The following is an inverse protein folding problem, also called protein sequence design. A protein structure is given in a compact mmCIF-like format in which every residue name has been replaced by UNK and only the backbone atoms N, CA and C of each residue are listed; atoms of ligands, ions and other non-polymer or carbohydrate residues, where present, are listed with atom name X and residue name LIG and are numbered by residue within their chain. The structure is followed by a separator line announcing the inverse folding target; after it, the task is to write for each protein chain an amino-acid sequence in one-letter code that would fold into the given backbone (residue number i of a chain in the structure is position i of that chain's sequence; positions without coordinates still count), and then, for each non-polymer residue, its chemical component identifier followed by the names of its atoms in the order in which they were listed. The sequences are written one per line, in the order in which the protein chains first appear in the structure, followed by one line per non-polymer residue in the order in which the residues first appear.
data_IF_731133096986
#
_entry.id   IF_731133096986
#
_cell.length_a   1.000
_cell.length_b   1.000
_cell.length_c   1.000
_cell.angle_alpha   90.00
_cell.angle_beta   90.00
_cell.angle_gamma   90.00
#
_symmetry.space_group_name_H-M   'P 1'
#
loop_
_entity.id
_entity.type
_entity.pdbx_description
1 polymer ?
#
# COMPACT_ATOMS: atom_id res chain seq x y z
N UNK A 1 2.19 4.44 23.85
CA UNK A 1 1.45 6.26 24.29
C UNK A 1 1.05 5.82 25.54
N UNK A 2 1.30 7.51 26.13
CA UNK A 2 0.70 7.45 27.59
C UNK A 2 -0.76 8.60 27.39
N UNK A 3 -1.85 8.54 27.69
CA UNK A 3 -2.93 9.92 27.75
C UNK A 3 -3.45 10.10 28.92
N UNK A 4 -3.49 11.42 29.31
CA UNK A 4 -4.03 12.06 30.14
C UNK A 4 -5.34 12.91 30.18
N UNK A 5 -6.40 12.84 31.23
CA UNK A 5 -7.59 13.32 30.86
C UNK A 5 -9.16 12.37 30.74
N UNK A 6 -9.95 12.41 30.46
CA UNK A 6 -11.38 11.94 30.27
C UNK A 6 -11.58 11.02 31.11
N UNK A 7 -12.62 10.28 30.89
CA UNK A 7 -12.78 9.00 32.18
C UNK A 7 -12.94 7.64 32.26
N UNK A 8 -12.91 7.00 33.00
CA UNK A 8 -12.33 5.28 32.63
C UNK A 8 -13.08 4.74 31.23
N UNK A 9 -14.08 4.73 31.08
CA UNK A 9 -14.67 4.32 30.33
C UNK A 9 -14.16 5.09 28.52
N UNK A 10 -13.67 6.33 28.77
CA UNK A 10 -12.96 6.84 27.48
C UNK A 10 -11.83 6.72 27.22
N UNK A 11 -11.10 6.59 28.76
CA UNK A 11 -9.19 5.49 28.70
C UNK A 11 -9.60 4.39 27.77
N UNK A 12 -10.57 3.34 28.51
CA UNK A 12 -11.26 1.83 28.16
C UNK A 12 -10.89 1.97 26.47
N UNK A 13 -12.08 2.50 26.11
CA UNK A 13 -12.11 3.05 24.55
C UNK A 13 -10.81 3.28 23.91
N UNK A 14 -10.33 4.05 24.29
CA UNK A 14 -8.86 4.43 23.80
C UNK A 14 -7.97 3.56 23.52
N UNK A 15 -7.67 2.64 24.69
CA UNK A 15 -6.74 1.79 25.01
C UNK A 15 -7.19 0.30 24.32
N UNK A 16 -8.22 0.01 23.78
CA UNK A 16 -8.87 -1.21 23.59
C UNK A 16 -9.07 -0.75 21.94
N UNK A 17 -9.00 0.72 21.57
CA UNK A 17 -8.53 1.29 19.97
C UNK A 17 -7.38 0.83 19.68
N UNK A 18 -6.73 1.32 20.23
CA UNK A 18 -5.32 1.10 20.41
C UNK A 18 -4.76 -0.14 20.67
N UNK A 19 -5.23 -1.00 20.94
CA UNK A 19 -5.03 -2.40 21.09
C UNK A 19 -4.82 -3.25 19.41
N UNK A 20 -6.38 -2.61 18.99
CA UNK A 20 -6.60 -3.16 17.91
C UNK A 20 -5.87 -2.90 16.39
N UNK A 21 -5.44 -1.50 16.78
CA UNK A 21 -4.65 -0.80 15.76
C UNK A 21 -3.19 -1.23 15.45
N UNK A 22 -2.60 -2.38 16.46
CA UNK A 22 -1.73 -2.73 16.62
C UNK A 22 -1.67 -4.15 16.54
N UNK A 23 -2.54 -5.02 15.86
CA UNK A 23 -2.41 -6.54 15.70
C UNK A 23 -1.51 -6.39 14.25
N UNK A 24 -2.61 -5.96 13.42
CA UNK A 24 -1.98 -6.27 11.59
C UNK A 24 -1.59 -4.53 11.38
N UNK A 25 -0.52 -4.75 10.14
CA UNK A 25 0.31 -5.90 9.72
C UNK A 25 0.76 -6.60 11.07
N UNK A 26 1.13 -8.21 10.61
CA UNK A 26 2.10 -8.50 11.82
C UNK A 26 2.94 -9.36 10.86
N UNK A 27 4.05 -9.73 11.77
CA UNK A 27 5.38 -11.07 11.62
C UNK A 27 4.64 -12.43 10.88
N UNK A 28 5.29 -12.56 9.54
CA UNK A 28 5.14 -13.74 9.13
C UNK A 28 6.77 -14.96 9.21
N UNK A 29 7.65 -13.83 9.30
CA UNK A 29 9.01 -14.84 9.36
C UNK A 29 9.36 -15.31 10.96
N UNK A 30 9.70 -16.90 10.65
CA UNK A 30 10.44 -17.39 11.81
C UNK A 30 11.56 -16.67 12.08
N UNK A 31 12.31 -17.52 13.44
CA UNK A 31 13.35 -16.63 14.09
C UNK A 31 14.31 -16.44 13.32
N UNK A 32 14.41 -17.56 12.64
CA UNK A 32 15.66 -18.01 11.42
C UNK A 32 15.93 -17.09 10.22
N UNK A 33 14.40 -16.14 10.26
CA UNK A 33 14.51 -15.69 9.22
C UNK A 33 13.59 -16.27 8.05
N UNK A 34 13.16 -17.84 8.18
CA UNK A 34 12.13 -18.19 6.90
C UNK A 34 10.63 -17.39 6.99
N UNK A 35 10.67 -17.18 5.62
CA UNK A 35 9.18 -16.94 5.46
C UNK A 35 8.52 -17.13 4.30
N UNK A 36 6.82 -17.50 3.81
CA UNK A 36 6.60 -18.05 2.57
C UNK A 36 6.68 -16.92 1.54
N UNK A 37 7.03 -17.45 0.24
CA UNK A 37 7.79 -16.55 -0.52
C UNK A 37 6.04 -15.96 -1.50
N UNK A 38 6.10 -14.84 -1.91
CA UNK A 38 4.78 -14.26 -2.39
C UNK A 38 4.82 -14.55 -3.87
N UNK A 39 3.82 -15.62 -3.81
CA UNK A 39 3.00 -16.26 -4.99
C UNK A 39 3.64 -17.81 -5.23
N UNK A 40 4.50 -18.03 -4.63
CA UNK A 40 5.55 -19.39 -4.44
C UNK A 40 5.11 -20.43 -3.18
N UNK A 41 3.65 -20.90 -3.77
CA UNK A 41 3.16 -21.77 -2.43
C UNK A 41 4.33 -23.00 -2.61
N UNK A 42 5.01 -22.84 -1.15
CA UNK A 42 5.91 -24.41 -0.72
C UNK A 42 7.22 -23.57 -0.77
N UNK A 43 7.34 -22.54 -1.21
CA UNK A 43 8.72 -21.58 -1.44
C UNK A 43 9.00 -21.25 -0.39
N UNK A 44 10.09 -21.03 0.34
CA UNK A 44 10.48 -19.99 1.11
C UNK A 44 11.71 -18.92 1.02
N UNK A 45 11.64 -17.94 1.38
CA UNK A 45 12.77 -17.06 1.50
C UNK A 45 13.43 -17.06 2.76
N UNK A 46 14.32 -16.29 2.96
CA UNK A 46 15.10 -15.45 4.01
C UNK A 46 15.50 -14.08 4.20
N UNK A 47 14.69 -13.72 5.30
CA UNK A 47 14.79 -12.58 5.50
C UNK A 47 16.42 -11.96 6.51
N UNK A 48 16.73 -10.81 6.34
CA UNK A 48 17.94 -10.54 7.57
C UNK A 48 17.28 -9.65 8.48
N UNK A 49 16.14 -9.15 7.97
CA UNK A 49 14.98 -8.25 8.97
C UNK A 49 13.75 -8.66 9.10
N UNK A 50 12.62 -8.08 9.89
CA UNK A 50 11.16 -8.25 9.83
C UNK A 50 10.30 -8.21 8.65
N UNK A 51 9.93 -9.45 7.89
CA UNK A 51 8.90 -9.44 7.52
C UNK A 51 7.45 -9.38 7.92
N UNK A 52 6.87 -9.28 7.03
CA UNK A 52 4.91 -8.13 7.92
C UNK A 52 3.93 -9.40 6.33
N UNK A 53 3.05 -9.03 7.15
CA UNK A 53 1.89 -9.74 6.12
C UNK A 53 0.72 -9.07 6.73
N UNK A 54 -0.17 -9.46 6.21
CA UNK A 54 -1.68 -9.14 5.93
C UNK A 54 -1.85 -7.75 6.12
N UNK A 55 -1.44 -6.92 4.64
CA UNK A 55 -1.36 -5.44 4.02
C UNK A 55 -3.05 -5.34 3.45
N UNK A 56 -4.28 -4.73 4.04
CA UNK A 56 -5.26 -4.38 4.17
C UNK A 56 -5.43 -2.95 3.40
N UNK A 57 -4.60 -2.81 2.38
CA UNK A 57 -4.14 -1.71 2.52
C UNK A 57 -5.12 0.02 1.43
N UNK A 58 -5.94 -0.36 1.28
CA UNK A 58 -7.49 -0.01 0.86
C UNK A 58 -7.84 1.07 2.45
N UNK A 59 -7.69 -0.49 3.08
CA UNK A 59 -8.22 0.47 4.87
C UNK A 59 -7.01 1.00 5.48
N UNK A 60 -6.13 0.14 5.13
CA UNK A 60 -5.12 0.92 6.43
C UNK A 60 -4.05 2.35 5.87
N UNK A 61 -4.06 2.64 5.01
CA UNK A 61 -3.51 3.74 4.22
C UNK A 61 -4.17 5.18 4.81
N UNK A 62 -5.56 4.92 5.17
CA UNK A 62 -6.38 6.29 5.51
C UNK A 62 -5.98 6.50 7.28
N UNK A 63 -5.56 5.32 7.90
CA UNK A 63 -5.17 5.96 9.08
C UNK A 63 -3.91 5.18 10.24
N UNK A 64 -4.02 4.02 9.53
CA UNK A 64 -3.01 2.84 10.31
C UNK A 64 -2.02 3.61 10.67
N UNK A 65 -1.65 3.37 8.71
CA UNK A 65 0.08 3.67 8.46
C UNK A 65 0.44 4.88 8.62
N UNK A 66 -0.62 6.25 8.62
CA UNK A 66 -0.39 7.22 8.96
C UNK A 66 0.18 7.71 10.83
N UNK A 67 -0.52 7.14 11.49
CA UNK A 67 -0.59 6.34 13.35
C UNK A 67 1.04 5.89 12.82
N UNK A 68 1.64 4.64 12.29
CA UNK A 68 2.47 3.85 12.54
C UNK A 68 3.58 5.19 12.21
N UNK A 69 3.79 5.96 11.07
CA UNK A 69 4.68 6.56 10.94
C UNK A 69 5.26 7.73 12.31
N UNK A 70 4.21 7.94 13.02
CA UNK A 70 4.22 9.14 14.24
C UNK A 70 4.67 8.48 15.64
N UNK A 71 4.38 7.12 15.62
CA UNK A 71 4.50 6.64 16.76
C UNK A 71 5.39 5.12 17.23
N UNK A 72 5.45 4.80 15.52
CA UNK A 72 5.89 3.43 15.35
C UNK A 72 6.89 3.07 14.41
N UNK A 73 7.60 4.06 14.23
CA UNK A 73 8.01 4.64 12.98
C UNK A 73 8.82 3.67 12.41
N UNK A 74 9.83 2.91 13.29
CA UNK A 74 10.69 1.71 12.91
C UNK A 74 9.75 0.40 12.37
N UNK A 75 8.69 0.43 12.80
CA UNK A 75 7.89 -0.75 12.40
C UNK A 75 7.37 -0.11 10.74
N UNK A 76 6.95 0.61 11.08
CA UNK A 76 6.82 1.02 9.69
C UNK A 76 7.54 1.20 8.57
N UNK A 77 8.70 1.53 8.90
CA UNK A 77 9.99 0.98 8.13
C UNK A 77 9.99 -0.43 7.54
N UNK A 78 10.11 -0.94 8.67
CA UNK A 78 9.99 -2.93 8.17
C UNK A 78 8.95 -3.12 7.62
N UNK A 79 7.49 -2.53 7.70
CA UNK A 79 6.44 -3.16 7.01
C UNK A 79 6.42 -2.29 5.27
N UNK A 80 7.18 -1.58 4.93
CA UNK A 80 7.64 -0.93 4.02
C UNK A 80 9.29 -1.51 2.83
N UNK A 81 9.49 -1.82 3.63
CA UNK A 81 10.68 -3.03 3.14
C UNK A 81 9.97 -4.16 3.24
N UNK A 82 8.93 -4.74 3.64
CA UNK A 82 8.48 -6.10 3.34
C UNK A 82 7.31 -5.33 2.03
N UNK A 83 6.31 -4.60 1.61
CA UNK A 83 6.15 -4.30 0.49
C UNK A 83 7.27 -4.47 -0.58
N UNK A 84 8.48 -3.55 -0.73
CA UNK A 84 8.84 -3.67 -1.09
C UNK A 84 9.72 -5.19 -2.11
N UNK A 85 9.87 -5.72 -0.85
CA UNK A 85 10.61 -7.38 -1.09
C UNK A 85 9.56 -8.42 -1.94
N UNK A 86 7.90 -7.85 -1.42
CA UNK A 86 7.13 -8.24 -2.34
C UNK A 86 7.23 -7.87 -3.75
N UNK A 87 7.51 -6.68 -3.91
CA UNK A 87 7.29 -6.74 -5.54
C UNK A 87 8.73 -7.08 -6.10
N UNK A 88 10.05 -7.14 -5.34
CA UNK A 88 11.13 -8.34 -6.00
C UNK A 88 10.56 -9.51 -6.20
N UNK A 89 9.59 -9.98 -5.56
CA UNK A 89 8.99 -11.57 -5.63
C UNK A 89 8.30 -12.31 -6.85
N UNK A 90 7.25 -10.92 -6.93
CA UNK A 90 6.13 -11.36 -8.17
C UNK A 90 5.96 -10.38 -9.07
N UNK A 91 6.84 -8.94 -8.83
CA UNK A 91 6.28 -7.93 -9.78
C UNK A 91 5.73 -6.95 -9.18
N UNK A 92 4.90 -6.73 -8.50
CA UNK A 92 3.82 -5.79 -8.31
C UNK A 92 3.62 -5.65 -6.86
N UNK A 93 3.47 -4.47 -6.26
CA UNK A 93 3.26 -3.80 -5.07
C UNK A 93 1.54 -4.28 -4.70
N UNK A 94 2.12 -4.82 -3.11
CA UNK A 94 0.78 -5.48 -2.26
C UNK A 94 -0.68 -4.72 -2.72
N UNK A 95 -1.81 -5.08 -2.36
CA UNK A 95 -3.02 -4.60 -2.41
C UNK A 95 -3.85 -4.78 -1.54
N UNK A 96 -4.03 -6.47 -1.23
CA UNK A 96 -4.54 -7.11 0.01
C UNK A 96 -3.17 -8.53 -0.21
N UNK A 97 -2.40 -8.45 0.60
CA UNK A 97 -1.75 -9.47 0.63
C UNK A 97 -1.73 -10.17 2.14
N UNK A 98 -1.59 -11.40 1.75
CA UNK A 98 -3.05 -12.61 2.94
C UNK A 98 -1.32 -13.57 2.73
N UNK A 99 -0.38 -13.69 3.43
CA UNK A 99 0.10 -14.77 3.79
C UNK A 99 1.13 -15.38 2.20
N UNK A 100 1.58 -14.71 2.04
CA UNK A 100 2.27 -14.62 0.59
C UNK A 100 1.72 -14.80 -0.62
N UNK A 101 0.46 -14.54 -0.67
CA UNK A 101 -0.76 -14.37 -1.60
C UNK A 101 -1.18 -13.01 -2.06
N UNK A 102 -1.50 -12.08 -2.98
CA UNK A 102 -2.20 -11.69 -2.94
C UNK A 102 -4.05 -11.97 -3.60
N UNK A 103 -4.52 -11.29 -3.05
CA UNK A 103 -6.38 -11.13 -3.31
C UNK A 103 -6.64 -10.22 -4.30
N UNK A 104 -6.37 -8.98 -4.77
CA UNK A 104 -6.33 -7.88 -5.48
C UNK A 104 -7.92 -7.14 -4.60
N UNK A 105 -7.68 -7.56 -3.22
CA UNK A 105 -8.90 -7.00 -2.63
C UNK A 105 -8.30 -5.75 -2.06
N UNK A 106 -9.15 -4.13 -1.78
CA UNK A 106 -10.09 -3.64 -2.82
C UNK A 106 -10.03 -2.70 -3.53
N UNK A 107 -10.42 -1.88 -3.77
CA UNK A 107 -9.95 -0.98 -4.95
C UNK A 107 -8.63 0.32 -4.88
N UNK A 108 -8.07 0.82 -6.06
CA UNK A 108 -7.22 1.94 -6.05
C UNK A 108 -5.51 1.12 -6.10
N UNK A 109 -4.16 1.41 -5.61
CA UNK A 109 -3.17 1.39 -5.49
C UNK A 109 -2.94 1.94 -4.23
N UNK A 110 -3.29 1.07 -3.53
CA UNK A 110 -3.16 2.05 -2.12
C UNK A 110 -1.67 2.03 -1.43
N UNK A 111 -0.74 1.05 -1.91
CA UNK A 111 0.97 1.04 -1.53
C UNK A 111 1.49 2.50 -2.08
N UNK A 112 1.13 3.04 -3.11
CA UNK A 112 1.72 3.99 -3.66
C UNK A 112 1.39 5.23 -2.13
N UNK A 113 0.38 5.64 -1.96
CA UNK A 113 -0.07 6.72 -0.72
C UNK A 113 0.70 6.26 0.65
N UNK A 114 0.84 4.66 0.43
CA UNK A 114 1.63 4.65 2.15
C UNK A 114 2.78 5.04 2.27
N UNK A 115 3.62 4.14 0.92
CA UNK A 115 4.63 4.65 0.53
C UNK A 115 5.54 5.55 0.92
N UNK A 116 4.71 6.93 -0.18
CA UNK A 116 4.66 8.28 -0.25
C UNK A 116 4.82 8.70 1.03
N UNK A 117 3.88 8.67 1.91
CA UNK A 117 3.68 9.54 2.94
C UNK A 117 4.41 8.77 4.32
N UNK A 118 5.04 8.12 4.15
CA UNK A 118 6.11 7.38 5.02
C UNK A 118 7.33 8.22 4.05
N UNK A 119 7.71 8.56 3.41
CA UNK A 119 8.80 9.12 2.99
C UNK A 119 8.56 10.44 3.03
N UNK A 120 7.53 11.06 2.68
CA UNK A 120 7.21 12.99 2.40
C UNK A 120 7.51 13.25 4.53
N UNK A 121 7.09 12.43 5.31
CA UNK A 121 7.28 12.19 6.99
C UNK A 121 9.03 11.92 6.99
N UNK A 122 9.90 11.86 6.06
CA UNK A 122 11.27 11.98 6.58
C UNK A 122 11.90 10.25 6.95
N UNK A 123 10.58 9.58 7.19
CA UNK A 123 10.97 8.27 7.66
C UNK A 123 12.14 7.74 6.30
N UNK A 124 13.10 6.38 6.46
CA UNK A 124 14.44 6.78 5.33
C UNK A 124 14.69 5.02 5.57
N UNK A 125 15.24 4.40 5.04
CA UNK A 125 16.04 2.93 5.09
C UNK A 125 15.16 2.02 4.31
N UNK A 126 14.75 2.55 2.94
CA UNK A 126 14.29 1.25 2.04
C UNK A 126 14.59 2.20 0.91
N UNK A 127 14.69 1.01 -0.71
CA UNK A 127 14.89 1.54 -1.47
C UNK A 127 13.20 2.28 -2.24
N UNK A 128 13.88 3.33 -2.19
CA UNK A 128 12.72 4.53 -2.56
C UNK A 128 12.46 4.51 -4.66
N UNK A 129 13.75 4.69 -5.15
CA UNK A 129 13.94 4.18 -6.52
C UNK A 129 13.30 3.28 -6.86
N UNK A 130 13.25 2.03 -6.25
CA UNK A 130 12.68 0.82 -6.76
C UNK A 130 10.91 0.67 -6.14
N UNK A 131 10.69 1.37 -5.18
CA UNK A 131 9.41 1.79 -5.13
C UNK A 131 8.56 2.47 -5.88
N UNK A 132 9.60 3.81 -6.33
CA UNK A 132 8.82 4.57 -7.39
C UNK A 132 8.84 4.02 -8.95
N UNK A 133 9.83 3.08 -9.25
CA UNK A 133 9.71 2.33 -10.32
C UNK A 133 8.79 1.37 -10.29
N UNK A 134 8.12 0.56 -9.16
CA UNK A 134 6.98 -0.39 -8.98
C UNK A 134 5.55 0.58 -9.55
N UNK A 135 5.82 1.99 -8.41
CA UNK A 135 4.68 3.13 -8.92
C UNK A 135 4.23 3.39 -10.45
N UNK A 136 5.31 3.82 -10.76
CA UNK A 136 5.08 3.71 -12.25
C UNK A 136 5.00 2.86 -13.03
N UNK A 137 5.38 1.82 -12.56
CA UNK A 137 4.92 0.35 -13.68
C UNK A 137 3.10 0.34 -13.29
N UNK A 138 2.71 0.52 -12.08
CA UNK A 138 1.49 0.21 -11.89
C UNK A 138 0.56 1.45 -12.28
N UNK A 139 0.99 2.95 -12.67
CA UNK A 139 0.55 4.01 -13.30
C UNK A 139 0.53 3.78 -14.83
N UNK A 140 1.26 3.03 -15.70
CA UNK A 140 1.30 3.42 -16.47
C UNK A 140 1.35 1.76 -18.05
N UNK A 141 1.58 0.72 -16.97
CA UNK A 141 0.87 -0.80 -17.84
C UNK A 141 0.11 -0.52 -18.16
N UNK A 142 -0.18 -0.65 -19.26
CA UNK A 142 -1.88 -1.01 -19.65
C UNK A 142 -2.61 -1.93 -19.27
N UNK A 143 -4.27 -1.83 -18.94
CA UNK A 143 -5.12 -2.37 -18.27
C UNK A 143 -5.22 -4.08 -18.82
N UNK A 144 -4.62 -4.64 -19.69
CA UNK A 144 -4.69 -5.93 -20.14
C UNK A 144 -3.36 -6.72 -19.46
N UNK A 145 -2.51 -6.22 -18.89
CA UNK A 145 -1.80 -6.74 -18.44
C UNK A 145 -1.06 -5.70 -17.08
N UNK A 146 -2.08 -5.36 -16.15
CA UNK A 146 -2.28 -4.49 -14.75
C UNK A 146 -3.01 -5.22 -14.51
N UNK A 147 -2.69 -5.72 -13.14
CA UNK A 147 -3.46 -6.92 -12.46
C UNK A 147 -3.93 -6.01 -10.82
N UNK A 148 -3.34 -4.74 -10.72
CA UNK A 148 -2.93 -3.49 -9.93
C UNK A 148 -4.48 -2.45 -10.67
N UNK A 149 -4.02 -2.41 -11.84
CA UNK A 149 -4.97 -1.09 -12.16
C UNK A 149 -5.42 -1.54 -13.73
N UNK A 150 -6.60 -3.00 -13.51
CA UNK A 150 -6.77 -3.24 -15.41
C UNK A 150 -7.89 -2.47 -15.58
N UNK A 151 -8.19 -1.26 -15.42
CA UNK A 151 -9.28 -0.64 -15.92
C UNK A 151 -8.59 1.00 -16.25
N UNK A 152 -7.42 0.53 -15.80
CA UNK A 152 -6.54 2.14 -16.45
C UNK A 152 -6.39 2.79 -17.97
N UNK A 153 -6.79 2.18 -18.81
CA UNK A 153 -6.71 2.68 -20.22
C UNK A 153 -7.81 3.56 -20.61
N UNK A 154 -9.04 3.55 -20.28
CA UNK A 154 -10.08 4.39 -20.06
C UNK A 154 -9.77 5.65 -19.13
N UNK A 155 -9.26 5.76 -18.07
CA UNK A 155 -9.04 6.39 -16.75
C UNK A 155 -7.79 7.34 -17.37
N UNK A 156 -6.91 6.61 -17.75
CA UNK A 156 -6.25 7.78 -18.79
C UNK A 156 -6.48 8.44 -19.58
N UNK A 157 -7.36 7.63 -21.11
CA UNK A 157 -7.60 8.39 -21.85
C UNK A 157 -9.04 9.22 -21.75
N UNK A 158 -9.96 9.28 -20.66
CA UNK A 158 -10.44 10.11 -20.14
C UNK A 158 -10.65 10.94 -18.88
N UNK A 159 -10.01 10.44 -18.10
CA UNK A 159 -10.28 10.99 -16.77
C UNK A 159 -10.90 10.23 -15.82
N UNK A 160 -11.57 9.20 -16.27
CA UNK A 160 -12.69 8.70 -15.31
C UNK A 160 -12.82 6.90 -15.82
N UNK A 161 -13.43 6.13 -15.37
CA UNK A 161 -13.54 4.77 -15.66
C UNK A 161 -15.59 4.61 -16.06
N UNK A 162 -15.42 4.41 -17.22
CA UNK A 162 -17.02 4.06 -17.98
C UNK A 162 -17.93 3.07 -16.78
N UNK A 163 -18.50 2.99 -16.78
CA UNK A 163 -19.69 2.31 -15.76
C UNK A 163 -19.94 0.98 -17.04
N UNK A 164 -20.03 -0.21 -16.70
CA UNK A 164 -19.77 -1.64 -17.18
C UNK A 164 -18.41 -2.17 -17.73
N UNK A 165 -17.37 -0.74 -17.79
CA UNK A 165 -15.99 -1.58 -18.37
C UNK A 165 -15.57 -2.52 -17.71
N UNK A 166 -15.56 -2.50 -16.10
CA UNK A 166 -15.14 -3.29 -14.97
C UNK A 166 -15.83 -4.13 -14.14
N UNK A 167 -16.23 -5.11 -14.62
CA UNK A 167 -17.14 -5.65 -13.25
C UNK A 167 -16.84 -7.07 -13.46
N UNK A 168 -15.57 -7.33 -13.12
CA UNK A 168 -14.93 -8.40 -12.57
C UNK A 168 -15.30 -9.47 -11.59
N UNK A 169 -15.95 -8.66 -10.67
CA UNK A 169 -16.03 -9.22 -8.92
C UNK A 169 -17.42 -8.94 -8.81
N UNK A 170 -17.83 -9.90 -7.82
CA UNK A 170 -19.48 -10.05 -7.63
C UNK A 170 -20.09 -8.80 -6.83
N UNK A 171 -19.08 -8.01 -6.43
CA UNK A 171 -19.43 -6.82 -5.87
C UNK A 171 -19.96 -5.88 -7.03
N UNK A 172 -20.44 -6.20 -7.93
CA UNK A 172 -20.71 -5.29 -9.35
C UNK A 172 -20.28 -4.00 -9.93
N UNK A 173 -20.91 -2.83 -9.87
CA UNK A 173 -19.65 -1.84 -10.48
C UNK A 173 -19.05 -0.53 -9.69
N UNK A 174 -17.95 -0.90 -9.66
CA UNK A 174 -17.06 0.09 -8.98
C UNK A 174 -16.23 0.98 -9.56
N UNK A 175 -16.28 1.66 -10.76
CA UNK A 175 -15.81 2.31 -11.77
C UNK A 175 -15.75 3.85 -11.19
N UNK A 176 -16.77 4.10 -10.32
CA UNK A 176 -16.18 5.81 -9.61
C UNK A 176 -15.62 5.30 -8.83
N UNK A 177 -15.55 4.60 -7.89
CA UNK A 177 -14.57 4.35 -6.73
C UNK A 177 -12.98 3.70 -7.65
N UNK A 178 -12.84 3.24 -8.17
CA UNK A 178 -11.78 2.82 -8.91
C UNK A 178 -11.16 4.35 -9.34
N UNK A 179 -12.03 4.88 -10.17
CA UNK A 179 -11.34 6.42 -10.54
C UNK A 179 -10.94 7.50 -9.35
N UNK A 180 -11.77 7.57 -8.23
CA UNK A 180 -11.59 8.21 -7.04
C UNK A 180 -10.53 7.62 -6.38
N UNK A 181 -10.09 5.91 -6.24
CA UNK A 181 -9.10 6.07 -5.24
C UNK A 181 -7.28 6.12 -6.22
N UNK A 182 -7.76 5.80 -7.46
CA UNK A 182 -6.64 6.15 -9.02
C UNK A 182 -6.27 7.86 -8.89
N UNK A 183 -7.22 8.61 -8.67
CA UNK A 183 -6.69 9.99 -8.34
C UNK A 183 -6.51 10.24 -6.64
N UNK A 184 -6.42 9.35 -5.92
CA UNK A 184 -5.70 9.76 -4.57
C UNK A 184 -4.05 9.10 -4.69
N UNK A 185 -4.05 7.92 -5.69
CA UNK A 185 -2.92 7.40 -5.97
C UNK A 185 -1.77 8.04 -6.42
N UNK A 186 -2.25 8.50 -7.94
CA UNK A 186 -1.67 9.40 -8.63
C UNK A 186 -1.36 10.93 -7.86
N UNK A 187 -2.03 11.31 -7.16
CA UNK A 187 -1.96 12.54 -6.62
C UNK A 187 -0.57 12.49 -5.70
N UNK A 188 -0.60 10.94 -4.98
CA UNK A 188 0.66 11.31 -3.91
C UNK A 188 1.81 10.72 -4.83
N UNK A 189 1.48 9.90 -6.05
CA UNK A 189 2.64 9.55 -6.68
C UNK A 189 3.56 11.56 -7.51
N UNK A 190 2.20 11.95 -7.65
CA UNK A 190 3.06 13.45 -8.24
C UNK A 190 3.58 13.68 -7.21
N UNK A 191 3.68 14.01 -5.63
CA UNK A 191 3.93 14.63 -4.46
C UNK A 191 5.39 13.72 -4.99
N UNK A 192 5.40 12.20 -4.77
CA UNK A 192 6.79 11.99 -4.52
C UNK A 192 7.76 12.31 -5.57
N UNK A 193 7.13 12.49 -7.06
CA UNK A 193 8.11 12.42 -7.94
C UNK A 193 8.17 14.07 -7.83
N UNK A 194 7.73 14.39 -7.01
CA UNK A 194 8.19 16.00 -7.11
C UNK A 194 9.51 16.16 -6.16
N UNK A 195 9.45 15.28 -5.34
CA UNK A 195 9.93 15.50 -4.30
C UNK A 195 11.34 14.81 -4.38
N UNK A 196 11.38 13.56 -4.96
CA UNK A 196 12.65 13.05 -6.32
C UNK A 196 12.97 13.91 -7.13
N UNK A 197 12.94 15.15 -7.40
CA UNK A 197 13.26 15.75 -8.67
C UNK A 197 12.99 15.03 -10.32
N UNK A 198 11.50 14.64 -10.24
CA UNK A 198 11.26 13.74 -11.30
C UNK A 198 10.07 15.13 -11.95
N UNK A 199 10.20 16.08 -12.78
CA UNK A 199 8.51 17.20 -12.89
C UNK A 199 8.36 17.08 -13.59
N UNK A 200 8.32 16.16 -15.09
CA UNK A 200 7.96 15.88 -15.74
C UNK A 200 6.73 14.68 -15.24
N UNK A 201 7.13 13.42 -14.35
CA UNK A 201 6.17 12.97 -13.91
C UNK A 201 5.23 13.66 -12.82
N UNK A 202 6.05 14.42 -11.92
CA UNK A 202 5.17 15.10 -11.06
C UNK A 202 3.70 15.62 -12.01
N UNK A 203 4.18 16.71 -12.85
CA UNK A 203 3.27 17.53 -13.72
C UNK A 203 1.76 16.52 -14.40
N UNK A 204 2.72 15.15 -14.78
CA UNK A 204 1.89 13.91 -15.25
C UNK A 204 0.75 13.20 -14.78
N UNK A 205 1.19 13.06 -13.35
CA UNK A 205 0.16 12.38 -12.29
C UNK A 205 -0.49 13.63 -11.33
N UNK A 206 -0.44 14.93 -11.39
CA UNK A 206 -0.97 15.96 -10.71
C UNK A 206 -2.34 16.04 -11.63
N UNK A 207 -2.51 15.59 -13.09
CA UNK A 207 -3.31 16.17 -13.92
C UNK A 207 -5.00 15.83 -13.54
#
# INVERSE_FOLDING_TARGET
MRVKGGTDDQRKVFYTGLYHALIHPNLVNDVNGEYPLMERSGEAGVTEGDRYTVFSLWDTYRNVHQLLTLVYPERQVEMVRSMIGIYDEWGWMPKWELYGRETFTMEGDPAIPVITDTWLKGLRGFDIDKAYGAFLKSATTPGEQNPLRPDIDPYVERGYIPLGFYSKDLAGDASVSHALEYYVADHALSLLAADLGRPEDAALFRA
#
